data_IF_615876244749
#
_entry.id   IF_615876244749
#
_cell.length_a   1.000
_cell.length_b   1.000
_cell.length_c   1.000
_cell.angle_alpha   90.00
_cell.angle_beta   90.00
_cell.angle_gamma   90.00
#
_symmetry.space_group_name_H-M   'P 1'
#
loop_
_entity.id
_entity.type
_entity.pdbx_description
1 polymer ?
#
# COMPACT_ATOMS: atom_id res chain seq x y z
N UNK A 1 -5.45 -16.44 -26.82
CA UNK A 1 -4.75 -17.21 -26.73
C UNK A 1 -4.49 -16.99 -25.19
N UNK A 2 -5.49 -16.93 -24.35
CA UNK A 2 -5.77 -16.94 -22.83
C UNK A 2 -4.37 -16.73 -21.89
N UNK A 3 -3.85 -15.58 -21.97
CA UNK A 3 -2.65 -15.49 -21.46
C UNK A 3 -3.47 -16.23 -19.49
N UNK A 4 -2.89 -17.10 -18.88
CA UNK A 4 -3.10 -17.72 -17.98
C UNK A 4 -2.33 -17.02 -16.61
N UNK A 5 -3.25 -16.30 -15.98
CA UNK A 5 -2.81 -15.31 -14.95
C UNK A 5 -2.06 -16.34 -13.91
N UNK A 6 -0.59 -16.25 -14.25
CA UNK A 6 0.28 -16.84 -13.50
C UNK A 6 0.96 -16.10 -12.47
N UNK A 7 0.25 -16.78 -11.19
CA UNK A 7 0.11 -16.00 -9.54
C UNK A 7 1.81 -16.68 -9.80
N UNK A 8 2.66 -15.88 -9.81
CA UNK A 8 4.39 -16.08 -9.66
C UNK A 8 4.80 -15.78 -8.23
N UNK A 9 4.08 -16.92 -7.29
CA UNK A 9 4.34 -17.37 -6.62
C UNK A 9 6.44 -18.11 -6.70
N UNK A 10 7.50 -17.56 -6.34
CA UNK A 10 8.49 -18.62 -6.51
C UNK A 10 8.85 -19.70 -5.60
N UNK A 11 7.93 -20.14 -4.87
CA UNK A 11 7.28 -20.78 -4.13
C UNK A 11 6.51 -21.63 -3.93
N UNK A 12 5.95 -22.67 -4.28
CA UNK A 12 5.09 -23.73 -5.01
C UNK A 12 4.36 -24.15 -4.09
N UNK A 13 4.43 -23.81 -2.23
CA UNK A 13 3.70 -23.97 -1.05
C UNK A 13 3.09 -22.81 -0.95
N UNK A 14 2.41 -21.97 -1.06
CA UNK A 14 1.97 -20.46 -1.28
C UNK A 14 0.65 -20.48 -1.86
N UNK A 15 -0.42 -20.79 -1.91
CA UNK A 15 -1.83 -20.84 -2.45
C UNK A 15 -2.81 -19.41 -1.81
N UNK A 16 -3.03 -18.41 -3.16
CA UNK A 16 -4.06 -17.70 -2.48
C UNK A 16 -5.53 -18.01 -1.81
N UNK A 17 -5.83 -17.47 -0.95
CA UNK A 17 -7.03 -17.89 -0.59
C UNK A 17 -8.04 -17.50 -2.02
N UNK A 18 -9.78 -18.04 -1.47
CA UNK A 18 -10.11 -17.83 -2.70
C UNK A 18 -10.66 -16.41 -2.74
N UNK A 19 -10.82 -15.84 -1.50
CA UNK A 19 -11.21 -14.29 -1.73
C UNK A 19 -10.22 -13.34 -2.40
N UNK A 20 -8.62 -13.96 -1.54
CA UNK A 20 -7.74 -13.06 -2.61
C UNK A 20 -8.27 -13.66 -3.80
N UNK A 21 -8.00 -14.31 -4.54
CA UNK A 21 -8.07 -14.75 -6.03
C UNK A 21 -9.79 -13.45 -6.73
N UNK A 22 -10.32 -13.75 -5.89
CA UNK A 22 -11.76 -13.05 -6.57
C UNK A 22 -10.97 -11.09 -6.45
N UNK A 23 -10.54 -11.08 -4.89
CA UNK A 23 -10.19 -9.65 -5.17
C UNK A 23 -9.07 -9.06 -6.41
N UNK A 24 -8.22 -10.25 -6.48
CA UNK A 24 -7.43 -9.78 -7.84
C UNK A 24 -7.92 -10.00 -8.62
N UNK A 25 -8.75 -10.87 -9.49
CA UNK A 25 -9.13 -10.90 -10.45
C UNK A 25 -10.30 -9.47 -10.74
N UNK A 26 -10.66 -9.01 -9.41
CA UNK A 26 -11.99 -7.94 -9.84
C UNK A 26 -11.23 -6.72 -10.47
N UNK A 27 -10.06 -6.47 -9.69
CA UNK A 27 -9.30 -5.18 -9.03
C UNK A 27 -8.04 -5.51 -10.50
N UNK A 28 -7.66 -6.60 -11.13
CA UNK A 28 -6.95 -7.11 -12.14
C UNK A 28 -5.55 -6.80 -11.80
N UNK A 29 -5.20 -7.16 -10.18
CA UNK A 29 -3.67 -7.01 -9.76
C UNK A 29 -3.23 -8.49 -9.73
N UNK A 30 -1.87 -8.59 -9.16
CA UNK A 30 -0.91 -10.13 -9.30
C UNK A 30 -0.64 -9.66 -7.60
N UNK A 31 -1.00 -10.87 -6.89
CA UNK A 31 -0.43 -11.16 -5.39
C UNK A 31 0.97 -11.80 -5.64
N UNK A 32 2.09 -10.86 -4.89
CA UNK A 32 3.50 -11.44 -4.53
C UNK A 32 3.92 -12.35 -3.23
N UNK A 33 3.60 -13.22 -2.68
CA UNK A 33 3.92 -13.83 -1.41
C UNK A 33 5.44 -13.40 -0.85
N UNK A 34 5.56 -13.12 0.31
CA UNK A 34 6.87 -12.60 0.68
C UNK A 34 7.38 -14.43 1.28
N UNK A 35 8.52 -14.84 1.22
CA UNK A 35 9.24 -15.66 2.31
C UNK A 35 8.94 -15.56 3.59
N UNK A 36 9.32 -16.51 4.43
CA UNK A 36 9.16 -16.48 6.17
C UNK A 36 10.63 -16.16 5.80
N UNK A 37 11.10 -15.31 6.69
CA UNK A 37 12.57 -15.28 7.76
C UNK A 37 12.90 -14.66 6.37
N UNK A 38 12.24 -14.11 5.35
CA UNK A 38 13.16 -13.51 4.25
C UNK A 38 12.50 -11.94 4.27
N UNK A 39 13.19 -10.90 4.98
CA UNK A 39 13.07 -9.23 5.12
C UNK A 39 13.27 -8.79 3.64
N UNK A 40 14.34 -9.17 2.63
CA UNK A 40 15.02 -8.25 1.73
C UNK A 40 13.65 -8.24 0.84
N UNK A 41 12.70 -9.44 0.80
CA UNK A 41 11.71 -9.43 -0.36
C UNK A 41 10.66 -8.50 0.41
N UNK A 42 11.10 -7.87 1.28
CA UNK A 42 9.92 -6.47 2.61
C UNK A 42 11.04 -5.65 2.35
N UNK A 43 12.21 -5.31 1.72
CA UNK A 43 12.90 -4.27 2.25
C UNK A 43 12.78 -2.77 1.65
N UNK A 44 11.87 -2.88 0.24
CA UNK A 44 11.42 -1.05 0.06
C UNK A 44 10.15 -1.13 0.75
N UNK A 45 9.44 -2.19 1.20
CA UNK A 45 8.37 -1.49 1.98
C UNK A 45 8.45 -1.31 3.60
N UNK A 46 9.45 -1.67 3.97
CA UNK A 46 10.10 -2.04 5.48
C UNK A 46 10.74 -0.36 5.83
N UNK A 47 11.48 -0.25 4.32
CA UNK A 47 12.22 1.40 3.98
C UNK A 47 11.18 2.43 4.31
N UNK A 48 10.35 2.41 3.73
CA UNK A 48 9.42 3.39 3.29
C UNK A 48 8.60 3.39 4.39
N UNK A 49 8.44 2.23 5.44
CA UNK A 49 7.51 2.87 6.92
C UNK A 49 8.50 3.40 7.41
N UNK A 50 9.79 2.74 7.57
CA UNK A 50 10.79 3.34 8.48
C UNK A 50 11.14 5.09 8.32
N UNK A 51 11.19 5.27 6.35
CA UNK A 51 11.22 6.52 6.51
C UNK A 51 9.90 7.39 6.59
N UNK A 52 8.58 6.94 6.47
CA UNK A 52 7.54 7.78 7.06
C UNK A 52 7.71 7.62 8.61
N UNK A 53 8.06 7.17 9.64
CA UNK A 53 7.91 7.39 10.72
C UNK A 53 8.76 7.72 11.25
N UNK A 54 10.19 7.96 10.92
CA UNK A 54 11.64 8.74 11.04
C UNK A 54 11.01 10.59 10.67
N UNK A 55 9.69 10.52 9.41
CA UNK A 55 9.05 12.07 9.35
C UNK A 55 8.05 12.19 10.13
N UNK A 56 7.67 11.61 10.80
CA UNK A 56 6.26 11.80 11.23
C UNK A 56 6.32 11.52 12.58
N UNK A 57 6.26 10.47 13.51
CA UNK A 57 6.26 10.13 14.64
C UNK A 57 7.26 9.62 15.32
N UNK A 58 8.45 9.47 14.71
CA UNK A 58 9.54 9.02 15.84
C UNK A 58 10.53 10.05 16.44
N UNK A 59 10.01 11.51 16.24
CA UNK A 59 10.81 13.13 16.70
C UNK A 59 9.39 13.54 18.16
N UNK A 60 7.98 13.06 17.67
CA UNK A 60 7.34 13.03 19.13
C UNK A 60 5.93 11.99 18.85
N UNK A 61 6.40 11.14 19.91
CA UNK A 61 5.32 9.89 19.76
C UNK A 61 4.73 10.16 20.64
N UNK A 62 4.25 11.05 21.40
CA UNK A 62 3.42 11.45 22.66
C UNK A 62 2.48 12.01 22.32
N UNK A 63 1.00 11.48 22.05
CA UNK A 63 -0.55 12.04 21.27
C UNK A 63 -1.41 12.11 22.77
N UNK A 64 -2.43 13.43 22.81
CA UNK A 64 -3.23 13.55 23.94
C UNK A 64 -4.55 12.59 23.21
N UNK A 65 -4.42 12.00 21.97
CA UNK A 65 -5.73 11.23 21.34
C UNK A 65 -5.48 10.40 20.28
N UNK A 66 -5.65 9.55 19.64
CA UNK A 66 -5.21 8.92 18.62
C UNK A 66 -6.06 9.62 17.26
N UNK A 67 -6.79 10.70 17.80
CA UNK A 67 -7.48 11.35 16.63
C UNK A 67 -6.21 12.47 16.72
N UNK A 68 -5.75 12.91 17.45
CA UNK A 68 -4.71 13.91 17.41
C UNK A 68 -3.27 13.19 16.66
N UNK A 69 -2.78 11.81 16.96
CA UNK A 69 -1.86 11.41 16.13
C UNK A 69 -2.44 11.06 14.97
N UNK A 70 -3.45 10.87 14.28
CA UNK A 70 -4.02 10.97 13.22
C UNK A 70 -4.04 11.81 12.10
N UNK A 71 -4.20 13.18 12.90
CA UNK A 71 -4.44 14.10 12.38
C UNK A 71 -2.64 14.96 12.24
N UNK A 72 -1.77 14.46 13.10
CA UNK A 72 -0.24 14.46 12.82
C UNK A 72 0.08 14.07 11.69
N UNK A 73 -0.31 13.13 11.71
CA UNK A 73 -0.04 11.61 10.84
C UNK A 73 -0.40 11.93 9.21
N UNK A 74 -0.86 12.52 9.46
CA UNK A 74 -1.84 13.19 7.97
C UNK A 74 -1.12 14.13 7.34
N UNK A 75 -1.07 15.21 8.04
CA UNK A 75 -0.54 16.50 7.83
C UNK A 75 1.00 16.10 7.36
N UNK A 76 1.89 15.44 7.72
CA UNK A 76 3.38 15.49 7.98
C UNK A 76 3.37 14.49 6.52
N UNK A 77 2.30 13.30 6.00
CA UNK A 77 2.52 12.62 4.48
C UNK A 77 2.14 14.03 3.94
N UNK A 78 0.91 14.88 4.17
CA UNK A 78 0.82 15.98 2.76
C UNK A 78 1.93 16.82 2.76
N UNK A 79 2.97 16.72 3.29
CA UNK A 79 3.95 17.44 3.25
C UNK A 79 5.37 17.23 2.79
N UNK A 80 4.95 15.37 3.03
CA UNK A 80 6.29 14.97 2.14
C UNK A 80 5.76 14.60 1.19
N UNK A 81 4.84 14.45 0.50
CA UNK A 81 3.83 14.59 -1.08
C UNK A 81 3.73 15.27 -1.46
N UNK A 82 3.91 16.71 -1.07
CA UNK A 82 3.98 17.96 -1.40
C UNK A 82 5.69 18.40 -1.65
N UNK A 83 6.83 17.19 -1.39
CA UNK A 83 7.53 17.78 -1.39
C UNK A 83 8.48 17.04 -2.80
N UNK A 84 9.38 17.44 -3.35
CA UNK A 84 10.52 17.21 -4.92
C UNK A 84 11.12 15.86 -4.05
N UNK A 85 11.29 14.65 -4.80
CA UNK A 85 12.13 13.71 -4.98
C UNK A 85 13.39 14.02 -5.32
N UNK A 86 15.01 13.61 -5.01
CA UNK A 86 15.87 13.80 -5.69
C UNK A 86 15.82 13.53 -7.16
N UNK A 87 16.31 14.57 -8.26
CA UNK A 87 16.93 13.90 -9.49
C UNK A 87 15.29 13.95 -10.37
N UNK A 88 14.21 14.90 -9.54
CA UNK A 88 12.54 15.24 -10.25
C UNK A 88 12.13 16.59 -10.13
N UNK A 89 11.64 16.95 -11.24
CA UNK A 89 11.50 18.28 -11.10
C UNK A 89 9.98 18.54 -10.49
N UNK A 90 9.03 17.59 -10.65
CA UNK A 90 7.90 17.09 -9.98
C UNK A 90 7.43 17.33 -8.39
N UNK A 91 6.49 17.59 -7.69
CA UNK A 91 6.20 16.77 -6.39
C UNK A 91 6.16 15.41 -6.65
N UNK A 92 5.68 14.55 -5.42
CA UNK A 92 5.67 13.21 -5.00
C UNK A 92 3.43 13.30 -5.52
N UNK A 93 3.23 14.32 -5.10
CA UNK A 93 1.77 14.02 -5.10
C UNK A 93 1.65 14.36 -6.73
N UNK A 94 2.40 15.08 -7.61
CA UNK A 94 2.19 15.64 -9.04
C UNK A 94 2.53 14.78 -9.91
N UNK A 95 3.64 13.60 -9.61
CA UNK A 95 3.96 12.39 -9.91
C UNK A 95 2.75 11.57 -10.08
N UNK A 96 2.39 11.25 -9.21
CA UNK A 96 1.61 9.77 -8.36
C UNK A 96 0.12 10.59 -9.54
N UNK A 97 -0.41 11.73 -9.05
CA UNK A 97 -1.49 11.93 -10.20
C UNK A 97 -0.99 12.24 -12.25
N UNK A 98 -0.29 11.99 -12.36
CA UNK A 98 0.36 11.66 -13.77
C UNK A 98 0.35 10.54 -14.47
N UNK A 99 0.61 9.67 -13.18
CA UNK A 99 0.64 8.07 -12.99
C UNK A 99 -0.70 7.56 -12.98
N UNK A 100 -1.86 8.66 -11.78
CA UNK A 100 -3.08 7.93 -12.07
C UNK A 100 -4.23 7.91 -13.41
N UNK A 101 -2.87 9.15 -14.20
CA UNK A 101 -3.97 9.04 -15.87
C UNK A 101 -3.21 7.74 -16.99
N UNK A 102 -2.72 6.67 -16.45
CA UNK A 102 -1.96 5.72 -17.14
C UNK A 102 -2.65 4.50 -16.08
N UNK A 103 -3.44 4.84 -15.20
CA UNK A 103 -4.49 3.39 -14.11
C UNK A 103 -5.66 2.90 -15.61
N UNK A 104 -5.70 1.84 -15.16
CA UNK A 104 -7.04 1.59 -15.59
C UNK A 104 -8.27 1.83 -14.84
N UNK A 105 -9.66 1.91 -15.42
CA UNK A 105 -10.52 2.58 -14.77
C UNK A 105 -11.24 1.69 -13.96
N UNK A 106 -11.85 2.01 -12.31
CA UNK A 106 -12.10 1.22 -11.75
C UNK A 106 -13.23 0.77 -12.38
N UNK A 107 -14.02 -0.88 -11.38
CA UNK A 107 -15.01 -1.28 -11.69
C UNK A 107 -16.16 -0.32 -11.20
N UNK A 108 -17.14 -0.60 -12.01
CA UNK A 108 -18.18 0.38 -12.21
C UNK A 108 -19.31 0.48 -10.45
N UNK A 109 -19.03 -0.73 -9.80
CA UNK A 109 -19.51 -1.26 -9.01
C UNK A 109 -18.29 -1.32 -7.63
N UNK A 110 -18.14 -1.38 -6.17
CA UNK A 110 -17.30 -1.85 -5.62
C UNK A 110 -17.23 -3.34 -5.35
N UNK A 111 -16.37 -3.93 -4.99
CA UNK A 111 -16.41 -5.37 -4.79
C UNK A 111 -17.64 -5.33 -3.64
N UNK A 112 -18.64 -6.53 -3.56
CA UNK A 112 -19.08 -6.83 -2.34
C UNK A 112 -17.98 -7.47 -1.26
N UNK A 113 -18.08 -6.85 -0.04
CA UNK A 113 -17.58 -7.35 1.17
C UNK A 113 -18.48 -7.49 2.62
N UNK A 114 -18.18 -8.08 3.35
CA UNK A 114 -18.54 -8.30 4.50
C UNK A 114 -17.85 -7.58 5.44
N UNK A 115 -18.89 -6.46 5.93
CA UNK A 115 -18.06 -5.70 7.08
C UNK A 115 -18.18 -6.38 8.51
N UNK A 116 -17.11 -6.95 8.72
CA UNK A 116 -16.96 -8.00 10.55
C UNK A 116 -16.63 -6.47 11.37
N UNK A 117 -17.59 -6.26 11.72
CA UNK A 117 -17.79 -5.43 13.17
C UNK A 117 -16.79 -5.84 13.97
N UNK A 118 -15.40 -4.94 14.00
CA UNK A 118 -14.72 -4.63 15.53
C UNK A 118 -13.68 -6.11 15.94
N UNK A 119 -12.36 -6.20 15.86
CA UNK A 119 -11.63 -6.39 17.07
C UNK A 119 -11.33 -4.96 18.10
N UNK A 120 -12.25 -4.92 19.61
CA UNK A 120 -11.33 -3.97 20.00
C UNK A 120 -10.13 -4.87 20.49
N UNK A 121 -9.34 -3.93 20.28
CA UNK A 121 -7.87 -3.97 21.21
C UNK A 121 -8.07 -3.74 22.38
#
# INVERSE_FOLDING_TARGET
MSKHCQFSCRNNLKQPTEDLLKISTYYLFFSRFCNAYEGNEKGHVEKSVEFVGRKSIYLDDRFDSLEYANKHLATKIQQLNGQKSDGHELTNSQRFESELKHLNNLPVAPYDFAVSQCYKV
#
